data_IF_905370698637
#
_entry.id   IF_905370698637
#
_cell.length_a   1.000
_cell.length_b   1.000
_cell.length_c   1.000
_cell.angle_alpha   90.00
_cell.angle_beta   90.00
_cell.angle_gamma   90.00
#
_symmetry.space_group_name_H-M   'P 1'
#
loop_
_entity.id
_entity.type
_entity.pdbx_description
1 polymer ?
#
# COMPACT_ATOMS: atom_id res chain seq x y z
N UNK A 1 9.04 5.03 7.17
CA UNK A 1 8.63 3.78 7.24
C UNK A 1 8.11 3.61 8.92
N UNK A 2 7.13 4.15 9.11
CA UNK A 2 6.51 3.56 10.44
C UNK A 2 4.63 3.32 10.27
N UNK A 3 4.49 2.29 9.65
CA UNK A 3 3.10 1.92 9.42
C UNK A 3 2.64 1.20 10.73
N UNK A 4 2.48 1.64 11.87
CA UNK A 4 1.80 1.42 13.10
C UNK A 4 2.02 0.23 13.31
N UNK A 5 2.88 -0.56 14.15
CA UNK A 5 3.32 -2.38 14.68
C UNK A 5 2.02 -1.65 15.61
N UNK A 6 1.00 -1.99 15.48
CA UNK A 6 -0.18 -2.39 16.56
C UNK A 6 0.07 -3.57 16.69
N UNK A 7 0.80 -4.08 17.75
CA UNK A 7 0.47 -5.14 17.94
C UNK A 7 -0.39 -5.75 19.16
N UNK A 8 -1.18 -4.32 19.24
CA UNK A 8 -2.74 -4.66 19.83
C UNK A 8 -2.94 -5.85 19.57
N UNK A 9 -3.91 -6.73 20.12
CA UNK A 9 -4.32 -7.45 19.89
C UNK A 9 -5.97 -7.29 19.58
N UNK A 10 -6.03 -7.76 18.69
CA UNK A 10 -7.42 -7.92 18.20
C UNK A 10 -8.73 -7.69 19.09
N UNK A 11 -9.36 -6.77 19.14
CA UNK A 11 -10.62 -6.79 20.14
C UNK A 11 -11.12 -8.35 21.05
N UNK A 12 -10.98 -9.25 21.70
CA UNK A 12 -10.51 -10.30 22.09
C UNK A 12 -12.84 -10.09 22.17
N UNK A 13 -13.34 -11.89 22.62
CA UNK A 13 -13.89 -12.36 20.80
C UNK A 13 -15.44 -12.06 20.88
N UNK A 14 -16.05 -12.82 19.63
CA UNK A 14 -17.14 -13.34 19.61
C UNK A 14 -17.29 -13.87 20.06
N UNK A 15 -18.07 -14.03 21.04
CA UNK A 15 -18.46 -15.59 22.07
C UNK A 15 -19.72 -16.32 21.64
N UNK A 16 -18.77 -17.43 20.61
CA UNK A 16 -19.55 -18.75 20.58
C UNK A 16 -19.28 -19.68 21.16
N UNK A 17 -19.84 -20.36 21.44
CA UNK A 17 -19.80 -21.99 22.22
C UNK A 17 -18.41 -22.19 23.66
N UNK A 18 -18.53 -21.08 24.40
CA UNK A 18 -17.56 -21.05 25.38
C UNK A 18 -16.12 -21.36 25.21
N UNK A 19 -16.06 -20.91 23.23
CA UNK A 19 -14.27 -20.95 23.70
C UNK A 19 -14.46 -19.16 23.41
N UNK A 20 -12.98 -19.22 23.86
CA UNK A 20 -11.98 -17.29 23.89
C UNK A 20 -11.43 -17.44 22.32
N UNK A 21 -11.15 -17.13 21.58
CA UNK A 21 -10.41 -16.76 20.17
C UNK A 21 -9.44 -15.24 19.77
N UNK A 22 -8.58 -15.53 20.39
CA UNK A 22 -7.86 -14.53 20.44
C UNK A 22 -7.00 -14.28 18.59
N UNK A 23 -7.20 -13.13 18.01
CA UNK A 23 -6.20 -13.23 16.63
C UNK A 23 -5.41 -11.88 16.87
N UNK A 24 -4.35 -11.97 16.04
CA UNK A 24 -3.27 -11.33 16.09
C UNK A 24 -3.14 -10.71 14.22
N UNK A 25 -2.69 -9.64 14.05
CA UNK A 25 -2.14 -9.36 12.84
C UNK A 25 -0.63 -9.98 13.02
N UNK A 26 0.06 -10.33 11.65
CA UNK A 26 1.20 -11.50 11.24
C UNK A 26 1.62 -10.80 10.08
N UNK A 27 2.44 -9.77 10.00
CA UNK A 27 3.57 -9.69 9.01
C UNK A 27 4.42 -10.80 8.13
N UNK A 28 3.60 -11.51 6.82
CA UNK A 28 4.01 -12.29 6.06
C UNK A 28 5.57 -12.30 6.08
N UNK A 29 5.81 -10.98 5.59
CA UNK A 29 7.41 -10.52 5.41
C UNK A 29 8.64 -10.93 6.58
N UNK A 30 7.77 -11.14 7.95
CA UNK A 30 8.53 -11.62 8.93
C UNK A 30 8.63 -12.94 9.40
N UNK A 31 7.88 -13.67 8.55
CA UNK A 31 7.62 -15.29 8.38
C UNK A 31 9.30 -15.53 7.80
N UNK A 32 9.61 -17.05 8.38
CA UNK A 32 10.97 -17.61 8.26
C UNK A 32 10.27 -18.78 7.38
N UNK A 33 10.46 -18.49 6.14
CA UNK A 33 9.36 -19.03 5.23
C UNK A 33 10.11 -19.29 4.14
N UNK A 34 11.15 -20.49 3.93
CA UNK A 34 11.77 -21.10 2.74
C UNK A 34 11.11 -20.77 1.28
N UNK A 35 11.59 -19.82 0.63
CA UNK A 35 11.43 -19.37 -0.19
C UNK A 35 11.50 -20.57 -1.54
N UNK A 36 12.65 -20.93 -1.44
CA UNK A 36 12.58 -21.93 -2.34
C UNK A 36 11.81 -23.00 -2.73
N UNK A 37 10.95 -23.88 -1.27
CA UNK A 37 9.78 -24.69 -1.14
C UNK A 37 8.88 -24.11 -1.62
N UNK A 38 8.63 -22.87 -1.40
CA UNK A 38 7.41 -21.89 -2.09
C UNK A 38 7.83 -21.94 -3.42
N UNK A 39 8.83 -21.64 -3.91
CA UNK A 39 8.31 -21.79 -5.65
C UNK A 39 8.79 -22.97 -5.83
N UNK A 40 9.12 -24.16 -5.71
CA UNK A 40 9.01 -25.35 -6.15
C UNK A 40 7.74 -26.05 -5.65
N UNK A 41 7.08 -25.51 -4.81
CA UNK A 41 5.99 -25.89 -4.41
C UNK A 41 4.63 -26.29 -5.62
N UNK A 42 4.29 -28.24 -5.61
CA UNK A 42 2.85 -28.42 -6.36
C UNK A 42 1.42 -27.94 -5.89
N UNK A 43 1.53 -26.81 -5.19
CA UNK A 43 0.27 -26.07 -4.46
C UNK A 43 0.45 -24.66 -5.31
N UNK A 44 -0.41 -24.08 -6.47
CA UNK A 44 -0.08 -23.02 -7.16
C UNK A 44 -0.86 -21.69 -6.25
N UNK A 45 -1.12 -21.92 -4.93
CA UNK A 45 -0.98 -20.72 -3.81
C UNK A 45 0.10 -20.83 -3.22
N UNK A 46 1.19 -21.48 -2.91
CA UNK A 46 2.44 -21.20 -2.04
C UNK A 46 3.10 -20.55 -3.42
N UNK A 47 2.95 -20.12 -4.60
CA UNK A 47 3.63 -19.52 -5.27
C UNK A 47 2.68 -17.92 -4.97
N UNK A 48 1.81 -17.52 -4.76
CA UNK A 48 1.33 -16.39 -4.70
C UNK A 48 2.09 -15.97 -2.91
N UNK A 49 1.90 -17.10 -1.98
CA UNK A 49 2.30 -16.85 -0.92
C UNK A 49 4.06 -16.08 -0.76
N UNK A 50 4.77 -16.75 -1.66
CA UNK A 50 5.89 -16.80 -2.00
C UNK A 50 6.72 -14.87 -2.27
N UNK A 51 5.54 -14.85 -3.33
CA UNK A 51 5.64 -13.05 -3.80
C UNK A 51 5.02 -12.23 -3.04
N UNK A 52 4.12 -12.47 -1.83
CA UNK A 52 3.46 -12.01 -0.29
C UNK A 52 4.60 -11.65 0.80
N UNK A 53 5.52 -12.66 0.83
CA UNK A 53 6.68 -13.05 1.68
C UNK A 53 7.78 -11.87 1.29
N UNK A 54 7.32 -11.58 -0.27
CA UNK A 54 9.39 -10.87 -0.50
C UNK A 54 9.05 -10.05 0.08
N UNK A 55 10.38 -9.17 0.60
CA UNK A 55 10.50 -8.29 1.42
C UNK A 55 10.49 -6.58 0.06
N UNK A 56 10.48 -6.93 -1.19
CA UNK A 56 10.73 -6.18 -1.62
C UNK A 56 9.64 -6.47 -3.24
N UNK A 57 8.84 -5.86 -4.19
CA UNK A 57 8.25 -5.90 -5.04
C UNK A 57 8.79 -5.91 -6.52
N UNK A 58 9.59 -6.91 -6.66
CA UNK A 58 10.59 -7.56 -7.32
C UNK A 58 9.44 -7.87 -9.09
N UNK A 59 9.34 -7.30 -9.77
CA UNK A 59 8.35 -7.03 -11.50
C UNK A 59 8.69 -8.76 -11.82
N UNK A 60 9.93 -9.24 -11.72
CA UNK A 60 10.01 -10.52 -12.35
C UNK A 60 9.42 -11.86 -12.02
N UNK A 61 9.36 -11.90 -10.31
CA UNK A 61 8.74 -12.52 -9.65
C UNK A 61 7.02 -12.42 -9.65
N UNK A 62 6.63 -11.37 -9.87
CA UNK A 62 5.03 -11.64 -9.56
C UNK A 62 5.17 -12.09 -11.40
N UNK A 63 5.60 -11.74 -12.06
CA UNK A 63 5.29 -12.12 -13.91
C UNK A 63 5.39 -13.57 -13.98
N UNK A 64 6.46 -13.90 -13.23
CA UNK A 64 7.17 -15.48 -13.15
C UNK A 64 6.01 -16.13 -12.63
N UNK A 65 4.96 -15.75 -11.35
CA UNK A 65 4.22 -16.24 -10.70
C UNK A 65 2.55 -16.07 -11.79
N UNK A 66 2.63 -15.44 -12.58
CA UNK A 66 1.51 -14.80 -13.25
C UNK A 66 1.64 -16.06 -14.18
N UNK A 67 3.02 -16.18 -14.99
CA UNK A 67 2.79 -17.31 -16.06
C UNK A 67 3.20 -18.65 -15.00
N UNK A 68 3.57 -19.04 -14.25
CA UNK A 68 3.40 -20.42 -13.83
C UNK A 68 1.33 -20.82 -13.56
N UNK A 69 0.45 -19.91 -13.11
CA UNK A 69 -0.54 -20.02 -12.59
C UNK A 69 -1.17 -19.81 -14.32
N UNK A 70 -0.84 -19.67 -15.15
CA UNK A 70 -1.07 -19.63 -16.46
C UNK A 70 -1.30 -20.96 -16.82
N UNK A 71 0.38 -21.59 -17.18
CA UNK A 71 0.34 -22.54 -17.44
C UNK A 71 -0.53 -23.84 -16.46
N UNK A 72 -0.50 -23.75 -15.47
CA UNK A 72 -1.81 -24.85 -14.28
C UNK A 72 -2.96 -24.28 -14.46
N UNK A 73 -3.30 -23.15 -15.05
CA UNK A 73 -4.78 -23.18 -15.44
C UNK A 73 -5.10 -23.73 -16.79
N UNK A 74 -4.30 -24.24 -17.69
CA UNK A 74 -4.43 -24.63 -19.03
C UNK A 74 -4.77 -26.33 -18.88
N UNK A 75 -4.10 -27.05 -17.67
CA UNK A 75 -4.32 -28.20 -17.24
C UNK A 75 -5.28 -28.31 -15.85
N UNK A 76 -5.93 -27.06 -15.07
CA UNK A 76 -7.00 -27.26 -14.25
C UNK A 76 -7.94 -25.83 -14.66
N UNK A 77 -9.03 -26.07 -15.15
CA UNK A 77 -9.38 -24.84 -15.39
C UNK A 77 -10.95 -24.34 -14.51
N UNK A 78 -11.35 -25.58 -13.93
CA UNK A 78 -12.27 -25.32 -12.79
C UNK A 78 -11.62 -24.26 -11.47
N UNK A 79 -10.17 -24.72 -11.38
CA UNK A 79 -9.96 -23.25 -9.87
C UNK A 79 -9.17 -22.43 -10.67
N UNK A 80 -8.62 -22.42 -11.69
CA UNK A 80 -7.70 -20.95 -11.97
C UNK A 80 -8.25 -19.84 -11.50
N UNK A 81 -10.17 -19.76 -11.85
CA UNK A 81 -10.45 -18.35 -11.76
C UNK A 81 -10.19 -17.67 -10.22
N UNK A 82 -10.23 -18.30 -9.40
CA UNK A 82 -9.66 -18.14 -7.90
C UNK A 82 -8.31 -17.73 -7.87
N UNK A 83 -7.70 -18.93 -8.32
CA UNK A 83 -6.10 -18.20 -7.89
C UNK A 83 -5.77 -16.90 -9.49
N UNK A 84 -6.37 -16.57 -10.14
CA UNK A 84 -5.80 -15.45 -10.73
C UNK A 84 -6.48 -14.04 -9.91
N UNK A 85 -7.43 -14.22 -9.57
CA UNK A 85 -8.15 -13.34 -8.50
C UNK A 85 -7.02 -13.22 -7.51
N UNK A 86 -6.87 -14.44 -6.99
CA UNK A 86 -6.06 -14.48 -5.25
C UNK A 86 -4.79 -13.62 -5.90
N UNK A 87 -3.99 -13.72 -7.04
CA UNK A 87 -3.21 -12.93 -7.35
C UNK A 87 -2.92 -11.42 -7.59
N UNK A 88 -4.29 -11.46 -8.08
CA UNK A 88 -4.60 -9.80 -8.13
C UNK A 88 -4.53 -9.12 -7.16
N UNK A 89 -5.16 -9.98 -6.13
CA UNK A 89 -5.22 -9.61 -4.99
C UNK A 89 -4.45 -9.03 -4.17
N UNK A 90 -3.23 -10.09 -4.29
CA UNK A 90 -2.33 -10.10 -3.55
C UNK A 90 -1.13 -8.97 -3.93
N UNK A 91 -1.12 -8.89 -5.34
CA UNK A 91 -0.75 -7.12 -5.96
C UNK A 91 -1.26 -6.33 -5.18
N UNK A 92 -2.45 -6.13 -5.47
CA UNK A 92 -3.44 -4.63 -4.64
C UNK A 92 -2.76 -4.49 -3.19
N UNK A 93 -2.72 -5.86 -2.57
CA UNK A 93 -2.82 -5.89 -1.12
C UNK A 93 -1.06 -5.16 -0.95
N UNK A 94 -0.02 -5.73 -1.81
CA UNK A 94 1.39 -5.05 -1.60
C UNK A 94 1.22 -4.09 -2.33
N UNK A 95 0.31 -3.10 -3.26
CA UNK A 95 0.63 -1.72 -3.68
C UNK A 95 0.98 -2.45 -4.95
N UNK A 96 1.16 -2.93 -5.50
CA UNK A 96 2.03 -3.23 -6.92
C UNK A 96 1.24 -1.94 -7.70
N UNK A 97 2.31 -1.43 -8.45
CA UNK A 97 1.81 -0.12 -9.39
C UNK A 97 0.99 -0.60 -10.18
N UNK A 98 0.66 0.18 -10.62
CA UNK A 98 -0.72 0.13 -11.57
C UNK A 98 -0.56 -0.02 -12.81
N UNK A 99 0.28 0.32 -13.73
CA UNK A 99 1.15 -0.11 -15.03
C UNK A 99 1.87 -1.86 -14.98
N UNK A 100 1.99 -1.83 -13.66
CA UNK A 100 2.50 -3.45 -13.39
C UNK A 100 1.57 -4.24 -13.30
N UNK A 101 0.59 -4.18 -12.68
CA UNK A 101 -0.51 -4.49 -12.44
C UNK A 101 -1.43 -4.81 -13.82
N UNK A 102 -1.51 -3.63 -14.61
CA UNK A 102 -1.75 -4.29 -16.01
C UNK A 102 -1.00 -5.34 -16.68
N UNK A 103 0.02 -5.18 -16.39
CA UNK A 103 1.14 -6.70 -16.96
C UNK A 103 0.42 -8.02 -16.53
N UNK A 104 -0.03 -8.04 -15.40
CA UNK A 104 -0.25 -9.08 -14.42
C UNK A 104 -2.02 -9.35 -15.18
N UNK A 105 -2.55 -8.32 -15.29
CA UNK A 105 -3.71 -9.06 -16.14
C UNK A 105 -3.69 -9.26 -17.69
N UNK A 106 -2.68 -8.71 -18.53
CA UNK A 106 -2.41 -9.45 -19.68
C UNK A 106 -1.95 -11.01 -19.98
N UNK A 107 -1.38 -10.95 -18.77
CA UNK A 107 -0.33 -12.59 -18.63
C UNK A 107 -1.71 -13.72 -17.73
N UNK A 108 -2.01 -13.05 -16.96
CA UNK A 108 -3.41 -14.04 -16.71
C UNK A 108 -4.44 -13.66 -17.58
N UNK A 109 -4.83 -12.92 -18.20
CA UNK A 109 -5.58 -13.06 -19.52
C UNK A 109 -7.19 -12.96 -18.91
N UNK A 110 -7.28 -11.75 -18.02
CA UNK A 110 -7.89 -11.20 -17.07
C UNK A 110 -8.74 -9.97 -17.37
N UNK A 111 -9.77 -9.44 -17.34
CA UNK A 111 -9.83 -8.39 -17.49
C UNK A 111 -10.27 -7.65 -16.08
N UNK A 112 -9.62 -6.39 -15.33
CA UNK A 112 -9.76 -6.08 -14.16
C UNK A 112 -11.16 -5.50 -14.04
N UNK A 113 -10.95 -4.20 -15.27
CA UNK A 113 -12.13 -3.06 -15.65
C UNK A 113 -13.76 -3.61 -15.31
N UNK A 114 -13.88 -4.91 -15.97
CA UNK A 114 -15.11 -5.79 -15.87
C UNK A 114 -15.68 -6.08 -14.40
N UNK A 115 -14.80 -6.43 -13.50
CA UNK A 115 -14.47 -6.54 -11.96
C UNK A 115 -14.74 -5.19 -11.61
N UNK A 116 -15.70 -4.87 -10.62
CA UNK A 116 -15.85 -3.08 -9.93
C UNK A 116 -15.07 -2.87 -8.57
N UNK A 117 -15.49 -4.34 -7.96
CA UNK A 117 -14.97 -4.11 -6.69
C UNK A 117 -13.20 -4.27 -6.91
N UNK A 118 -12.75 -4.94 -7.49
CA UNK A 118 -11.01 -5.06 -8.30
C UNK A 118 -10.67 -3.31 -8.83
N UNK A 119 -11.52 -3.26 -9.23
CA UNK A 119 -11.08 -1.55 -10.47
C UNK A 119 -11.18 -0.82 -8.56
N UNK A 120 -12.26 -0.16 -8.22
CA UNK A 120 -12.26 0.23 -7.16
C UNK A 120 -11.26 0.43 -6.51
N UNK A 121 -10.60 -0.86 -5.82
CA UNK A 121 -9.47 -0.83 -4.88
C UNK A 121 -8.18 -0.80 -5.47
N UNK A 122 -8.13 -0.94 -6.71
CA UNK A 122 -7.00 -0.50 -7.83
C UNK A 122 -6.73 1.11 -7.81
N UNK A 123 -8.37 1.73 -7.93
CA UNK A 123 -8.32 3.05 -7.68
C UNK A 123 -7.79 3.64 -6.45
N UNK A 124 -8.31 2.87 -5.22
CA UNK A 124 -7.66 3.59 -4.48
C UNK A 124 -6.16 3.67 -3.38
N UNK A 125 -5.98 2.48 -3.90
CA UNK A 125 -4.60 2.16 -4.64
C UNK A 125 -3.66 3.45 -5.11
N UNK A 126 -3.97 3.75 -5.70
CA UNK A 126 -3.45 4.65 -6.65
C UNK A 126 -3.54 6.01 -6.38
N UNK A 127 -4.58 6.64 -5.49
CA UNK A 127 -4.88 7.93 -4.62
C UNK A 127 -3.65 7.72 -3.77
N UNK A 128 -3.85 6.31 -3.03
CA UNK A 128 -3.01 6.38 -1.81
C UNK A 128 -1.39 6.65 -2.17
N UNK A 129 -1.00 5.73 -3.38
CA UNK A 129 0.42 5.77 -3.22
C UNK A 129 0.63 7.19 -4.16
N UNK A 130 -0.35 7.70 -5.05
CA UNK A 130 -0.02 9.08 -5.50
C UNK A 130 0.51 10.04 -4.26
N UNK A 131 -0.68 10.35 -2.95
CA UNK A 131 -0.78 10.83 -2.05
C UNK A 131 0.34 10.78 -0.73
N UNK A 132 0.82 9.87 -1.00
CA UNK A 132 2.41 9.02 -0.52
C UNK A 132 3.19 9.23 -1.12
N UNK A 133 3.64 9.94 -2.38
CA UNK A 133 4.48 9.96 -3.56
C UNK A 133 4.62 11.90 -2.99
N UNK A 134 3.49 12.57 -3.11
CA UNK A 134 3.61 14.19 -2.89
C UNK A 134 3.80 14.17 -1.38
N UNK A 135 3.44 13.74 -0.60
CA UNK A 135 3.76 13.95 0.62
C UNK A 135 5.49 13.45 0.96
N UNK A 136 6.13 12.93 0.36
CA UNK A 136 7.55 12.79 0.43
C UNK A 136 8.04 13.46 -0.36
N UNK A 137 7.66 14.14 -1.26
CA UNK A 137 8.31 15.28 -2.19
C UNK A 137 8.60 16.14 -1.13
N UNK A 138 6.84 17.09 -0.46
CA UNK A 138 6.67 17.78 0.81
C UNK A 138 8.22 17.37 1.47
N UNK A 139 8.12 16.48 2.03
CA UNK A 139 9.43 15.95 3.35
C UNK A 139 10.66 16.49 2.69
N UNK A 140 11.18 16.18 1.65
CA UNK A 140 11.86 16.16 1.06
C UNK A 140 12.20 17.88 0.58
N UNK A 141 10.88 18.82 -0.02
CA UNK A 141 11.61 20.29 -0.02
C UNK A 141 11.84 20.60 1.72
N UNK A 142 11.59 20.59 2.64
CA UNK A 142 11.38 20.84 3.46
C UNK A 142 12.99 20.68 4.28
N UNK A 143 13.59 19.43 3.97
CA UNK A 143 15.39 19.10 3.81
C UNK A 143 15.55 19.77 3.17
N UNK A 144 15.56 20.14 1.85
CA UNK A 144 15.99 20.73 1.18
C UNK A 144 16.43 22.21 1.55
N UNK A 145 15.48 22.90 1.98
CA UNK A 145 15.31 24.54 2.80
C UNK A 145 16.05 24.07 4.31
N UNK A 146 16.27 23.18 4.58
CA UNK A 146 16.76 22.49 6.18
C UNK A 146 16.06 23.61 7.08
N UNK A 147 14.59 22.97 6.95
CA UNK A 147 13.27 23.17 8.02
C UNK A 147 13.26 21.82 8.61
N UNK A 148 12.93 21.78 9.77
CA UNK A 148 12.87 20.52 10.55
C UNK A 148 11.48 20.67 11.41
N UNK A 149 10.75 19.32 10.78
CA UNK A 149 9.51 19.02 10.67
C UNK A 149 9.41 18.67 11.56
N UNK A 150 8.35 18.83 12.68
CA UNK A 150 7.95 18.60 14.03
C UNK A 150 7.48 16.64 13.86
N UNK A 151 7.13 16.73 15.18
CA UNK A 151 5.54 15.20 15.19
C UNK A 151 4.38 15.86 14.39
N UNK A 152 3.81 16.82 14.82
CA UNK A 152 2.87 17.25 14.80
C UNK A 152 2.21 17.60 13.44
N UNK A 153 3.53 18.60 12.62
CA UNK A 153 3.09 18.72 11.55
C UNK A 153 3.14 17.68 10.44
N UNK A 154 4.50 16.50 10.99
CA UNK A 154 3.98 15.05 10.28
C UNK A 154 2.93 14.70 10.35
N UNK A 155 2.79 14.33 11.41
CA UNK A 155 1.56 13.83 11.23
C UNK A 155 0.09 14.58 10.30
N UNK A 156 0.07 15.52 10.96
CA UNK A 156 -1.07 16.63 9.71
C UNK A 156 -1.01 16.45 8.72
N UNK A 157 0.35 16.62 8.31
CA UNK A 157 0.73 16.43 6.83
C UNK A 157 0.66 14.92 5.90
N UNK A 158 0.86 14.10 7.02
CA UNK A 158 -0.27 12.65 6.69
C UNK A 158 -1.48 12.11 6.20
N UNK A 159 -1.76 13.10 6.95
CA UNK A 159 -3.74 13.48 6.90
C UNK A 159 -4.36 14.75 5.78
N UNK A 160 -2.98 15.34 5.46
CA UNK A 160 -3.94 16.79 3.84
C UNK A 160 -4.20 15.45 2.64
N UNK A 161 -4.86 15.88 1.73
CA UNK A 161 -5.45 15.71 0.53
C UNK A 161 -4.08 15.59 -0.41
N UNK A 162 -4.00 15.03 -1.48
CA UNK A 162 -2.84 14.95 -2.33
C UNK A 162 -2.84 16.60 -2.84
N UNK A 163 -3.88 17.14 -3.35
CA UNK A 163 -3.79 18.19 -4.01
C UNK A 163 -3.02 19.55 -3.00
N UNK A 164 -3.80 19.32 -1.65
CA UNK A 164 -3.33 20.41 -0.64
C UNK A 164 -1.67 20.38 -0.60
N UNK A 165 -1.25 18.65 -0.45
CA UNK A 165 0.44 18.55 -0.41
C UNK A 165 1.34 18.99 -1.73
N UNK A 166 0.10 18.85 -2.88
CA UNK A 166 0.85 19.58 -4.00
C UNK A 166 0.84 20.89 -4.46
N UNK A 167 -0.27 21.74 -3.76
CA UNK A 167 0.06 22.85 -3.20
C UNK A 167 0.71 24.17 -2.59
N UNK A 168 1.49 22.85 -1.57
CA UNK A 168 2.02 23.18 -0.49
C UNK A 168 3.63 23.44 -1.24
N UNK A 169 3.82 22.39 -1.91
CA UNK A 169 5.49 22.22 -3.07
C UNK A 169 6.28 23.63 -3.30
N UNK A 170 5.13 24.61 -3.86
CA UNK A 170 5.75 25.83 -4.67
C UNK A 170 5.46 26.71 -3.50
N UNK A 171 5.37 26.49 -2.77
CA UNK A 171 5.16 27.71 -1.37
C UNK A 171 6.50 27.25 -0.71
N UNK A 172 7.10 25.92 -0.12
CA UNK A 172 8.03 25.56 0.24
C UNK A 172 9.11 25.97 -0.59
N UNK A 173 9.26 25.87 -1.75
CA UNK A 173 10.59 26.52 -2.77
C UNK A 173 10.52 27.40 -3.00
N UNK A 174 9.46 28.25 -2.67
CA UNK A 174 9.82 29.74 -2.81
C UNK A 174 9.49 30.83 -1.95
N UNK A 175 9.47 30.04 -0.66
CA UNK A 175 9.37 30.53 0.98
C UNK A 175 10.83 31.03 1.33
N UNK A 176 10.97 32.32 1.57
CA UNK A 176 11.94 33.61 1.71
C UNK A 176 12.24 33.32 3.28
N UNK A 177 11.24 32.83 4.34
CA UNK A 177 11.51 32.80 5.48
C UNK A 177 10.32 31.74 6.02
N UNK A 178 10.28 31.08 7.17
CA UNK A 178 9.44 30.36 7.56
C UNK A 178 7.99 30.49 8.20
N UNK A 179 7.39 31.71 8.02
CA UNK A 179 6.39 32.21 8.11
C UNK A 179 5.63 32.17 7.11
N UNK A 180 5.85 32.20 5.71
CA UNK A 180 5.57 31.89 4.79
C UNK A 180 4.86 30.47 4.40
N UNK A 181 5.54 29.59 4.75
CA UNK A 181 5.30 28.30 5.17
C UNK A 181 4.15 28.30 6.23
N UNK A 182 4.23 28.39 7.54
CA UNK A 182 3.92 28.22 8.38
C UNK A 182 1.99 29.09 8.19
N UNK A 183 2.21 30.06 7.26
CA UNK A 183 0.99 30.64 6.60
C UNK A 183 0.31 29.68 6.09
N UNK A 184 0.80 28.99 5.09
CA UNK A 184 0.26 28.04 4.06
C UNK A 184 -0.30 26.53 4.93
N UNK A 185 0.68 26.55 5.75
CA UNK A 185 0.18 25.22 6.92
C UNK A 185 -1.00 25.61 7.82
N UNK A 186 -0.90 27.07 8.03
CA UNK A 186 -2.20 27.26 8.59
C UNK A 186 -3.59 27.65 8.17
N UNK A 187 -3.56 28.54 6.96
CA UNK A 187 -4.70 27.74 5.88
C UNK A 187 -5.44 26.41 5.93
N UNK A 188 -4.40 25.18 5.79
CA UNK A 188 -4.51 23.84 5.81
C UNK A 188 -5.58 23.66 6.71
N UNK A 189 -4.85 24.02 8.03
CA UNK A 189 -5.15 24.01 9.00
C UNK A 189 -6.63 24.18 9.70
N UNK A 190 -6.87 25.30 8.87
CA UNK A 190 -8.15 26.48 9.33
C UNK A 190 -9.41 25.81 8.53
N UNK A 191 -8.69 24.98 6.92
CA UNK A 191 -10.23 24.52 6.19
C UNK A 191 -10.25 23.30 6.54
N UNK A 192 -9.51 22.51 7.71
CA UNK A 192 -10.32 21.49 8.49
C UNK A 192 -10.56 21.39 9.77
N UNK A 193 -10.57 22.63 10.72
CA UNK A 193 -10.78 22.81 11.82
C UNK A 193 -9.93 21.97 13.08
N UNK A 194 -8.33 22.15 12.38
CA UNK A 194 -7.26 21.41 13.06
C UNK A 194 -6.75 23.04 13.63
N UNK A 195 -6.50 22.74 14.96
CA UNK A 195 -5.27 23.64 15.60
C UNK A 195 -3.89 22.63 15.57
N UNK A 196 -2.90 23.59 14.93
CA UNK A 196 -1.17 22.95 14.58
C UNK A 196 -0.89 23.60 15.86
N UNK A 197 -0.07 22.90 16.46
CA UNK A 197 0.54 23.32 18.23
C UNK A 197 1.47 24.35 17.40
N UNK A 198 1.60 25.61 18.28
CA UNK A 198 2.54 26.55 18.18
C UNK A 198 3.68 26.28 16.62
N UNK A 199 3.69 26.72 15.72
CA UNK A 199 5.11 27.02 14.97
C UNK A 199 6.43 28.43 15.17
#
# INVERSE_FOLDING_TARGET
MRGLEDDSPLKPPLKRDRTVHGYKYIDLRKLDVSVSELESSDLPMDWILRVLCDNSIQDHHWQQVARQINRYAKTNPRGSGLLKASLLIAAALREVERHKARKLEDLLQVNIKNIPLLADAYDDLEARVGKRTVYRSVMRAFDAIRIEVDSDIDHFLQDCEEDELQDLLPVIYRARNTAEIDLALSAIAQSKDVRLPNL
#
